data_IF_161919236109
#
_entry.id   IF_161919236109
#
_cell.length_a   1.000
_cell.length_b   1.000
_cell.length_c   1.000
_cell.angle_alpha   90.00
_cell.angle_beta   90.00
_cell.angle_gamma   90.00
#
_symmetry.space_group_name_H-M   'P 1'
#
loop_
_entity.id
_entity.type
_entity.pdbx_description
1 polymer ?
#
# COMPACT_ATOMS: atom_id res chain seq x y z
N UNK A 1 -21.60 29.29 -11.06
CA UNK A 1 -20.38 29.17 -10.49
C UNK A 1 -20.16 27.84 -11.17
N UNK A 2 -19.84 27.14 -12.38
CA UNK A 2 -20.19 25.64 -12.28
C UNK A 2 -17.95 25.49 -11.80
N UNK A 3 -18.35 24.26 -10.88
CA UNK A 3 -17.13 23.37 -10.48
C UNK A 3 -17.07 22.16 -11.34
N UNK A 4 -16.24 22.16 -12.33
CA UNK A 4 -15.39 20.98 -13.55
C UNK A 4 -15.25 19.97 -12.21
N UNK A 5 -15.02 19.51 -11.15
CA UNK A 5 -14.11 18.61 -10.82
C UNK A 5 -14.09 17.24 -11.66
N UNK A 6 -12.34 17.21 -12.33
CA UNK A 6 -11.65 16.17 -12.73
C UNK A 6 -12.27 15.36 -12.17
N UNK A 7 -12.93 14.09 -12.57
CA UNK A 7 -13.29 13.06 -11.49
C UNK A 7 -12.15 12.67 -10.83
N UNK A 8 -11.84 12.19 -9.25
CA UNK A 8 -10.39 11.49 -8.49
C UNK A 8 -11.20 10.20 -9.19
N UNK A 9 -9.88 9.76 -9.61
CA UNK A 9 -9.99 8.34 -10.19
C UNK A 9 -9.16 7.54 -8.59
N UNK A 10 -9.19 6.34 -8.59
CA UNK A 10 -9.14 5.12 -7.37
C UNK A 10 -7.84 5.44 -7.37
N UNK A 11 -7.31 5.09 -8.59
CA UNK A 11 -5.66 5.75 -8.48
C UNK A 11 -4.84 6.68 -8.22
N UNK A 12 -5.79 7.75 -8.66
CA UNK A 12 -5.10 9.22 -7.70
C UNK A 12 -5.76 9.30 -6.29
N UNK A 13 -5.93 8.68 -6.20
CA UNK A 13 -7.03 8.91 -4.81
C UNK A 13 -6.00 8.01 -3.80
N UNK A 14 -5.44 6.63 -4.06
CA UNK A 14 -4.65 6.01 -3.70
C UNK A 14 -2.65 6.27 -3.67
N UNK A 15 -2.62 6.60 -4.74
CA UNK A 15 -1.07 7.45 -4.94
C UNK A 15 -0.89 8.42 -4.00
N UNK A 16 -2.04 9.40 -4.02
CA UNK A 16 -2.07 10.45 -2.91
C UNK A 16 -1.92 10.18 -1.73
N UNK A 17 -2.19 9.35 -0.87
CA UNK A 17 -2.90 8.38 0.06
C UNK A 17 -1.54 8.00 1.06
N UNK A 18 -1.19 7.15 -0.05
CA UNK A 18 -0.21 5.96 0.52
C UNK A 18 1.37 6.82 -0.10
N UNK A 19 1.50 7.45 -0.73
CA UNK A 19 2.62 7.77 -0.83
C UNK A 19 2.93 8.79 0.11
N UNK A 20 2.54 9.83 0.92
CA UNK A 20 2.69 10.77 1.69
C UNK A 20 3.05 9.80 2.65
N UNK A 21 1.83 8.79 3.50
CA UNK A 21 2.43 8.40 4.39
C UNK A 21 3.50 7.07 4.44
N UNK A 22 3.71 6.86 3.27
CA UNK A 22 4.80 5.80 3.62
C UNK A 22 6.14 6.92 3.29
N UNK A 23 6.19 8.04 2.86
CA UNK A 23 7.42 9.22 3.17
C UNK A 23 7.32 9.75 4.91
N UNK A 24 5.82 9.15 5.60
CA UNK A 24 6.35 9.96 6.53
C UNK A 24 6.25 8.99 8.09
N UNK A 25 6.25 7.42 7.51
CA UNK A 25 6.49 6.07 8.05
C UNK A 25 7.89 5.41 8.27
N UNK A 26 9.21 6.04 7.40
CA UNK A 26 10.13 5.85 7.03
C UNK A 26 10.69 4.81 8.17
N UNK A 27 10.94 5.49 9.15
CA UNK A 27 11.36 5.14 11.02
C UNK A 27 10.11 4.41 11.87
N UNK A 28 8.87 3.98 11.19
CA UNK A 28 8.05 3.55 12.40
C UNK A 28 7.59 2.47 11.07
N UNK A 29 8.01 0.93 12.25
CA UNK A 29 7.88 -0.18 11.70
C UNK A 29 6.03 -0.70 11.51
N UNK A 30 5.64 -0.11 12.79
CA UNK A 30 4.19 -0.53 13.01
C UNK A 30 3.19 -0.11 12.37
N UNK A 31 3.78 1.65 11.91
CA UNK A 31 3.04 2.40 10.81
C UNK A 31 2.95 1.81 9.08
N UNK A 32 4.09 1.30 8.95
CA UNK A 32 4.38 0.38 7.89
C UNK A 32 3.60 -0.63 7.93
N UNK A 33 3.50 -1.36 8.91
CA UNK A 33 2.69 -2.65 8.49
C UNK A 33 1.41 -2.40 8.51
N UNK A 34 0.79 -1.03 9.26
CA UNK A 34 -0.29 -0.74 9.03
C UNK A 34 -0.70 -0.26 7.77
N UNK A 35 -0.05 0.04 7.17
CA UNK A 35 -0.42 0.77 5.81
C UNK A 35 -0.68 -0.66 4.98
N UNK A 36 0.38 -1.55 4.47
CA UNK A 36 -0.23 -3.20 4.32
C UNK A 36 -1.19 -3.62 4.40
N UNK A 37 -1.42 -3.92 5.42
CA UNK A 37 -2.65 -4.12 6.05
C UNK A 37 -3.68 -3.39 5.44
N UNK A 38 -3.76 -1.98 5.47
CA UNK A 38 -4.72 -1.12 4.82
C UNK A 38 -4.97 -1.14 3.20
N UNK A 39 -3.63 -1.55 2.89
CA UNK A 39 -3.92 -1.96 1.24
C UNK A 39 -4.60 -3.73 0.78
N UNK A 40 -4.14 -4.90 2.21
CA UNK A 40 -4.92 -5.80 1.44
C UNK A 40 -6.30 -5.65 1.86
N UNK A 41 -7.01 -4.94 2.70
CA UNK A 41 -8.30 -4.93 3.56
C UNK A 41 -8.81 -4.09 2.24
N UNK A 42 -8.50 -3.01 1.49
CA UNK A 42 -8.79 -2.65 0.32
C UNK A 42 -8.89 -3.64 -1.02
N UNK A 43 -8.05 -4.45 -1.13
CA UNK A 43 -7.80 -5.09 -1.87
C UNK A 43 -8.93 -6.39 -2.50
N UNK A 44 -9.46 -6.78 -0.88
CA UNK A 44 -10.45 -7.76 -0.90
C UNK A 44 -12.25 -7.08 -1.42
N UNK A 45 -12.00 -5.46 -1.40
CA UNK A 45 -13.12 -4.69 -2.13
C UNK A 45 -12.87 -4.84 -3.39
N UNK A 46 -12.00 -4.43 -4.32
CA UNK A 46 -11.80 -4.50 -5.65
C UNK A 46 -11.73 -5.68 -6.15
N UNK A 47 -12.50 -5.50 -7.29
CA UNK A 47 -12.68 -6.20 -8.23
C UNK A 47 -12.48 -5.81 -9.55
N UNK A 48 -11.52 -4.79 -10.19
CA UNK A 48 -11.06 -4.17 -11.00
C UNK A 48 -9.53 -4.95 -11.44
N UNK A 49 -8.89 -5.47 -12.52
CA UNK A 49 -7.62 -5.65 -12.44
C UNK A 49 -6.82 -4.36 -12.37
N UNK A 50 -7.19 -3.38 -13.03
CA UNK A 50 -6.34 -1.73 -13.15
C UNK A 50 -6.71 -1.24 -11.50
N UNK A 51 -7.35 -1.15 -10.56
CA UNK A 51 -6.77 -1.03 -9.11
C UNK A 51 -6.30 -1.81 -8.36
N UNK A 52 -6.16 -3.09 -8.19
CA UNK A 52 -5.67 -4.15 -8.16
C UNK A 52 -3.61 -4.42 -8.54
N UNK A 53 -4.04 -3.96 -9.63
CA UNK A 53 -2.57 -3.19 -10.21
C UNK A 53 -1.79 -1.97 -9.50
N UNK A 54 -2.32 -0.77 -9.13
CA UNK A 54 -2.30 0.05 -8.37
C UNK A 54 -1.81 -0.36 -7.06
N UNK A 55 -2.86 -1.01 -6.24
CA UNK A 55 -2.32 -1.47 -5.00
C UNK A 55 -1.27 -2.13 -4.60
N UNK A 56 -1.03 -3.13 -5.82
CA UNK A 56 0.18 -4.23 -5.32
C UNK A 56 1.14 -3.28 -5.77
N UNK A 57 1.38 -1.95 -6.96
CA UNK A 57 2.69 -1.30 -7.12
C UNK A 57 3.00 -0.62 -5.64
N UNK A 58 1.83 -0.47 -4.78
CA UNK A 58 1.93 0.48 -3.83
C UNK A 58 2.76 0.03 -2.77
N UNK A 59 1.96 -1.54 -2.54
CA UNK A 59 2.56 -2.38 -2.04
C UNK A 59 4.27 -2.72 -1.67
N UNK A 60 4.25 -2.91 -2.92
CA UNK A 60 5.76 -3.37 -3.73
C UNK A 60 6.78 -1.98 -3.34
N UNK A 61 6.46 -0.81 -3.50
CA UNK A 61 7.48 0.36 -3.07
C UNK A 61 7.15 0.65 -1.67
N UNK A 62 6.55 0.29 -0.30
CA UNK A 62 6.21 -0.16 0.65
C UNK A 62 7.61 -1.06 1.37
N UNK A 63 7.63 -2.47 0.45
CA UNK A 63 8.32 -2.65 0.96
C UNK A 63 10.23 -2.76 0.49
N UNK A 64 10.28 -2.03 -0.42
CA UNK A 64 11.52 -1.55 -0.94
C UNK A 64 11.99 -0.36 -0.25
N UNK A 65 10.84 0.53 0.36
CA UNK A 65 11.11 1.29 0.75
C UNK A 65 11.79 0.85 2.81
N UNK A 66 10.74 0.10 3.55
CA UNK A 66 11.26 -1.06 4.49
C UNK A 66 12.90 -1.60 4.52
N UNK A 67 12.98 -1.89 3.59
CA UNK A 67 14.40 -2.96 3.23
C UNK A 67 15.56 -2.07 3.49
N UNK A 68 15.46 -0.72 2.62
CA UNK A 68 16.24 0.18 2.72
C UNK A 68 16.31 0.73 4.63
N UNK A 69 15.41 1.16 5.52
CA UNK A 69 14.67 2.14 6.28
C UNK A 69 14.79 1.36 7.94
N UNK A 70 14.46 -0.38 7.68
CA UNK A 70 14.38 -1.08 9.03
C UNK A 70 15.70 -1.70 8.84
N UNK A 71 16.80 -1.37 9.97
CA UNK A 71 17.56 -2.77 9.86
C UNK A 71 17.78 -3.97 11.13
N UNK A 72 16.73 -3.12 11.67
CA UNK A 72 15.84 -4.85 12.30
C UNK A 72 15.75 -6.03 11.82
N UNK A 73 16.25 -7.12 11.38
CA UNK A 73 16.00 -8.52 10.73
C UNK A 73 14.24 -8.51 10.59
N UNK A 74 14.11 -8.78 12.26
CA UNK A 74 12.53 -9.30 12.60
C UNK A 74 11.74 -7.92 12.40
N UNK A 75 11.96 -6.55 12.19
CA UNK A 75 10.85 -6.32 11.73
C UNK A 75 10.66 -6.16 10.36
N UNK A 76 11.75 -6.76 10.08
CA UNK A 76 11.71 -6.54 8.09
C UNK A 76 11.05 -8.15 7.89
N UNK A 77 10.94 -8.71 8.15
CA UNK A 77 10.28 -10.24 8.38
C UNK A 77 8.66 -9.71 8.70
N UNK A 78 8.66 -9.60 9.60
CA UNK A 78 6.95 -8.83 9.67
C UNK A 78 6.48 -7.54 8.57
N UNK A 79 7.45 -7.18 8.20
CA UNK A 79 6.79 -6.38 7.16
C UNK A 79 6.45 -7.37 5.90
N UNK A 80 7.72 -7.92 5.68
CA UNK A 80 7.55 -8.94 4.64
C UNK A 80 6.54 -9.78 4.70
N UNK A 81 6.03 -10.38 5.76
CA UNK A 81 4.70 -11.65 6.11
C UNK A 81 3.23 -10.71 5.83
N UNK A 82 3.45 -9.60 6.09
CA UNK A 82 2.61 -8.89 5.87
C UNK A 82 2.32 -7.97 4.30
N UNK A 83 3.04 -7.92 3.72
CA UNK A 83 3.24 -7.76 2.32
C UNK A 83 2.68 -8.99 1.52
N UNK A 84 3.23 -10.13 1.46
CA UNK A 84 2.64 -11.86 1.23
C UNK A 84 1.48 -11.75 1.42
N UNK A 85 0.87 -11.14 2.68
CA UNK A 85 -1.18 -11.16 2.81
C UNK A 85 -1.55 -10.03 1.50
N UNK A 86 -1.12 -9.43 1.51
CA UNK A 86 -1.79 -8.30 0.32
C UNK A 86 -1.24 -8.95 -0.80
N UNK A 87 -0.67 -9.50 -1.30
CA UNK A 87 -0.68 -10.25 -2.78
C UNK A 87 -1.76 -11.43 -2.49
N UNK A 88 -1.37 -12.18 -1.50
CA UNK A 88 -2.56 -13.00 -1.89
C UNK A 88 -3.83 -12.56 -2.06
N UNK A 89 -4.43 -11.24 -1.15
CA UNK A 89 -5.30 -10.87 -1.03
C UNK A 89 -5.58 -10.30 -2.65
N UNK A 90 -4.76 -9.81 -3.72
CA UNK A 90 -4.72 -9.60 -4.97
C UNK A 90 -5.03 -10.57 -5.59
N UNK A 91 -4.59 -11.84 -5.41
CA UNK A 91 -4.80 -12.69 -6.21
C UNK A 91 -6.04 -13.79 -5.81
N UNK A 92 -6.73 -13.10 -4.77
CA UNK A 92 -7.56 -14.05 -4.80
C UNK A 92 -9.47 -13.12 -5.80
N UNK A 93 -9.70 -14.44 -6.81
CA UNK A 93 -10.52 -14.05 -7.40
C UNK A 93 -11.78 -15.33 -7.17
#
# INVERSE_FOLDING_TARGET
MRVIALGVTFEKLVDSAFNQIRQYSKSDVAVTIRLLEAIACIATYTGNSKQREALRRHAEMILNSSREQISQEEDQKDVQERYHRVIKALEQD
#
